data_IF_494787949312
#
_entry.id   IF_494787949312
#
_cell.length_a   1.000
_cell.length_b   1.000
_cell.length_c   1.000
_cell.angle_alpha   90.00
_cell.angle_beta   90.00
_cell.angle_gamma   90.00
#
_symmetry.space_group_name_H-M   'P 1'
#
loop_
_entity.id
_entity.type
_entity.pdbx_description
1 polymer ?
#
# COMPACT_ATOMS: atom_id res chain seq x y z
N UNK A 1 9.96 60.24 -29.38
CA UNK A 1 10.75 60.03 -28.27
C UNK A 1 10.08 58.58 -27.78
N UNK A 2 10.65 57.36 -28.08
CA UNK A 2 11.70 56.76 -27.94
C UNK A 2 10.83 55.27 -26.94
N UNK A 3 11.39 54.20 -27.47
CA UNK A 3 12.31 53.23 -27.76
C UNK A 3 11.34 52.15 -28.40
N UNK A 4 11.62 51.29 -29.46
CA UNK A 4 11.63 50.62 -30.10
C UNK A 4 12.56 49.47 -29.62
N UNK A 5 12.50 48.06 -28.84
CA UNK A 5 13.06 46.95 -28.88
C UNK A 5 12.53 46.08 -30.15
N UNK A 6 13.18 46.22 -30.72
CA UNK A 6 13.54 45.05 -32.00
C UNK A 6 14.42 43.80 -31.79
N UNK A 7 14.25 42.82 -31.22
CA UNK A 7 14.65 41.46 -31.23
C UNK A 7 14.26 40.52 -32.17
N UNK A 8 15.55 40.59 -33.59
CA UNK A 8 15.63 39.24 -34.21
C UNK A 8 16.18 38.14 -34.03
N UNK A 9 15.24 36.98 -34.29
CA UNK A 9 15.71 36.12 -35.02
C UNK A 9 16.86 35.19 -34.99
N UNK A 10 17.05 33.93 -34.71
CA UNK A 10 18.20 32.76 -34.80
C UNK A 10 16.95 31.87 -35.03
N UNK A 11 17.01 31.18 -35.96
CA UNK A 11 18.16 30.35 -37.33
C UNK A 11 18.21 29.58 -36.28
N UNK A 12 17.75 27.95 -36.28
CA UNK A 12 17.88 27.17 -35.54
C UNK A 12 17.24 25.92 -36.41
N UNK A 13 18.22 25.44 -37.11
CA UNK A 13 17.89 24.50 -38.47
C UNK A 13 19.01 23.18 -38.28
N UNK A 14 18.86 22.07 -37.54
CA UNK A 14 19.51 20.61 -37.81
C UNK A 14 18.61 19.32 -36.89
N UNK A 15 17.70 18.76 -36.99
CA UNK A 15 17.89 17.52 -37.63
C UNK A 15 18.45 16.65 -37.41
N UNK A 16 17.97 16.28 -36.54
CA UNK A 16 18.34 14.82 -36.48
C UNK A 16 18.54 13.81 -35.21
N UNK A 17 17.14 13.09 -34.40
CA UNK A 17 17.86 12.16 -33.63
C UNK A 17 18.42 11.33 -33.53
N UNK A 18 19.56 10.97 -33.34
CA UNK A 18 21.02 10.27 -33.37
C UNK A 18 20.89 9.44 -32.06
N UNK A 19 20.57 7.72 -32.33
CA UNK A 19 21.27 6.76 -31.64
C UNK A 19 19.56 7.00 -29.96
N UNK A 20 18.48 5.93 -30.63
CA UNK A 20 17.95 4.80 -29.65
C UNK A 20 19.48 3.72 -29.00
N UNK A 21 19.42 4.20 -27.73
CA UNK A 21 21.00 3.18 -27.38
C UNK A 21 20.30 1.88 -27.49
N UNK A 22 21.39 0.51 -27.55
CA UNK A 22 20.88 -0.91 -27.81
C UNK A 22 19.97 -1.02 -26.08
N UNK A 23 20.52 -0.36 -25.26
CA UNK A 23 19.69 -0.86 -24.13
C UNK A 23 18.37 -0.53 -23.94
N UNK A 24 17.76 0.88 -25.12
CA UNK A 24 16.25 1.16 -24.76
C UNK A 24 15.14 0.18 -25.65
N UNK A 25 16.17 -0.77 -26.65
CA UNK A 25 15.54 -1.53 -27.47
C UNK A 25 15.39 -3.15 -26.50
N UNK A 26 16.40 -3.17 -25.64
CA UNK A 26 16.26 -4.45 -24.73
C UNK A 26 15.02 -4.08 -23.96
N UNK A 27 14.89 -3.20 -23.45
CA UNK A 27 13.39 -2.78 -22.00
C UNK A 27 11.99 -2.66 -22.72
N UNK A 28 12.31 -2.36 -24.65
CA UNK A 28 10.87 -2.90 -24.69
C UNK A 28 10.49 -4.22 -25.58
N UNK A 29 11.79 -5.10 -25.17
CA UNK A 29 11.00 -6.32 -25.51
C UNK A 29 10.74 -7.03 -24.47
N UNK A 30 10.74 -6.83 -22.95
CA UNK A 30 10.49 -7.70 -21.54
C UNK A 30 8.96 -7.26 -21.89
N UNK A 31 8.48 -5.83 -22.15
CA UNK A 31 7.54 -5.39 -22.01
C UNK A 31 6.07 -5.99 -22.37
N UNK A 32 6.88 -6.70 -23.83
CA UNK A 32 6.30 -7.40 -24.51
C UNK A 32 5.89 -8.98 -23.87
N UNK A 33 6.82 -9.56 -23.45
CA UNK A 33 6.43 -10.81 -22.89
C UNK A 33 5.83 -10.88 -21.37
N UNK A 34 5.98 -10.07 -20.94
CA UNK A 34 4.57 -9.65 -19.18
C UNK A 34 3.34 -9.48 -19.92
N UNK A 35 2.76 -9.07 -21.21
CA UNK A 35 1.52 -8.97 -21.58
C UNK A 35 1.29 -10.61 -21.54
N UNK A 36 2.05 -11.77 -22.60
CA UNK A 36 1.28 -12.98 -22.62
C UNK A 36 1.07 -13.74 -21.55
N UNK A 37 1.81 -13.51 -21.01
CA UNK A 37 1.37 -14.46 -19.11
C UNK A 37 -0.17 -14.00 -18.87
N UNK A 38 -0.53 -12.89 -18.64
CA UNK A 38 -1.79 -12.58 -17.81
C UNK A 38 -2.91 -13.32 -18.81
N UNK A 39 -3.22 -13.58 -19.91
CA UNK A 39 -3.96 -14.35 -20.61
C UNK A 39 -4.14 -15.55 -20.64
N UNK A 40 -3.42 -16.22 -19.69
CA UNK A 40 -3.37 -17.86 -19.35
C UNK A 40 -4.16 -18.06 -18.54
N UNK A 41 -4.07 -16.87 -17.14
CA UNK A 41 -4.77 -17.42 -16.13
C UNK A 41 -6.07 -17.11 -15.73
N UNK A 42 -6.94 -16.92 -16.70
CA UNK A 42 -8.11 -17.20 -16.82
C UNK A 42 -9.39 -18.39 -16.88
N UNK A 43 -8.37 -19.25 -17.19
CA UNK A 43 -8.70 -20.92 -17.45
C UNK A 43 -9.16 -21.62 -16.38
N UNK A 44 -10.12 -21.31 -15.69
CA UNK A 44 -11.00 -21.81 -14.75
C UNK A 44 -10.88 -23.05 -14.49
N UNK A 45 -10.08 -23.94 -13.55
CA UNK A 45 -9.45 -25.08 -13.72
C UNK A 45 -10.49 -26.00 -12.37
N UNK A 46 -11.35 -26.31 -12.95
CA UNK A 46 -12.64 -26.83 -12.32
C UNK A 46 -11.78 -28.32 -11.14
N UNK A 47 -11.45 -27.67 -10.12
CA UNK A 47 -11.29 -28.54 -9.41
C UNK A 47 -11.40 -29.36 -9.01
N UNK A 48 -11.97 -30.79 -9.35
CA UNK A 48 -12.52 -31.95 -9.28
C UNK A 48 -11.43 -32.44 -7.89
N UNK A 49 -11.95 -32.34 -6.95
CA UNK A 49 -11.23 -32.76 -5.64
C UNK A 49 -10.96 -34.43 -5.50
N UNK A 50 -9.87 -34.87 -5.79
CA UNK A 50 -10.23 -36.39 -5.75
C UNK A 50 -10.84 -37.33 -4.49
N UNK A 51 -11.71 -38.42 -4.93
CA UNK A 51 -12.08 -39.44 -3.74
C UNK A 51 -11.60 -39.19 -2.79
N UNK A 52 -12.02 -38.17 -1.56
CA UNK A 52 -11.39 -39.42 0.27
C UNK A 52 -11.40 -40.89 -0.15
N UNK A 53 -10.03 -41.14 -0.20
CA UNK A 53 -9.99 -42.81 0.16
C UNK A 53 -10.45 -43.06 1.73
N UNK A 54 -11.45 -43.71 1.70
CA UNK A 54 -12.04 -44.87 2.97
C UNK A 54 -10.99 -45.16 3.84
N UNK A 55 -11.21 -43.80 4.64
CA UNK A 55 -10.49 -44.10 6.61
C UNK A 55 -10.59 -45.62 7.18
N UNK A 56 -10.26 -47.23 6.43
CA UNK A 56 -10.45 -47.67 7.21
C UNK A 56 -9.73 -47.63 9.11
N UNK A 57 -10.99 -47.61 9.68
CA UNK A 57 -10.95 -48.00 11.11
C UNK A 57 -9.88 -49.08 11.74
N UNK A 58 -8.32 -48.50 12.15
CA UNK A 58 -7.99 -49.88 12.53
C UNK A 58 -8.77 -50.13 14.03
N UNK A 59 -8.60 -51.27 13.75
CA UNK A 59 -9.55 -52.36 15.02
C UNK A 59 -8.88 -51.90 16.33
N UNK A 60 -9.96 -51.95 17.11
CA UNK A 60 -9.35 -51.64 19.05
C UNK A 60 -8.11 -52.45 19.12
N UNK A 61 -7.09 -51.59 19.64
CA UNK A 61 -6.03 -52.19 20.46
C UNK A 61 -6.69 -52.40 22.13
N UNK A 62 -6.73 -53.69 22.42
CA UNK A 62 -6.57 -54.44 23.62
C UNK A 62 -5.67 -53.48 24.66
N UNK A 63 -6.37 -53.04 25.73
CA UNK A 63 -5.51 -52.29 26.79
C UNK A 63 -4.67 -53.48 27.55
N UNK A 64 -3.61 -53.64 27.39
CA UNK A 64 -2.56 -54.36 28.30
C UNK A 64 -2.38 -53.29 29.25
N UNK A 65 -2.53 -53.75 30.17
CA UNK A 65 -1.42 -53.16 31.40
C UNK A 65 -2.21 -52.31 32.41
N UNK A 66 -2.66 -51.71 33.31
CA UNK A 66 -2.95 -50.85 34.82
C UNK A 66 -0.99 -50.86 34.77
N UNK A 67 -0.21 -49.83 34.55
CA UNK A 67 0.78 -49.27 34.59
C UNK A 67 0.32 -48.65 35.79
N UNK A 68 0.74 -48.69 36.74
CA UNK A 68 0.94 -48.26 38.30
C UNK A 68 1.89 -46.51 37.85
N UNK A 69 0.91 -45.55 37.66
CA UNK A 69 2.00 -44.00 37.46
C UNK A 69 2.77 -44.34 38.73
N UNK A 70 4.39 -44.13 38.13
CA UNK A 70 4.93 -43.67 39.38
C UNK A 70 4.16 -41.78 39.89
N UNK A 71 4.33 -41.84 41.10
CA UNK A 71 3.87 -40.78 41.77
C UNK A 71 4.51 -39.50 41.49
N UNK A 72 3.97 -38.49 40.69
CA UNK A 72 5.03 -37.87 40.17
C UNK A 72 5.81 -36.88 40.72
N UNK A 73 5.59 -36.86 41.96
CA UNK A 73 6.82 -36.06 43.25
C UNK A 73 8.06 -37.01 43.38
N UNK A 74 8.51 -37.87 42.55
CA UNK A 74 9.42 -38.21 42.61
C UNK A 74 10.58 -37.79 41.56
N UNK A 75 10.00 -37.50 40.33
CA UNK A 75 11.27 -36.62 39.73
C UNK A 75 11.31 -35.25 39.35
N UNK A 76 10.70 -34.32 40.33
CA UNK A 76 10.89 -33.06 40.81
C UNK A 76 11.94 -32.78 41.80
N UNK A 77 12.85 -33.90 42.57
CA UNK A 77 13.61 -33.94 43.39
C UNK A 77 15.25 -33.77 42.77
N UNK A 78 15.85 -32.69 43.07
CA UNK A 78 17.07 -32.63 42.28
C UNK A 78 17.91 -34.13 42.94
N UNK A 79 18.69 -35.05 42.51
CA UNK A 79 19.30 -36.12 43.03
C UNK A 79 20.44 -35.27 43.49
N UNK A 80 20.71 -36.20 44.92
CA UNK A 80 21.64 -35.50 46.08
C UNK A 80 23.04 -35.70 45.81
N UNK A 81 24.11 -34.72 45.38
CA UNK A 81 25.29 -34.76 45.04
C UNK A 81 26.29 -34.52 46.09
N UNK A 82 26.75 -35.64 46.04
CA UNK A 82 27.47 -35.91 47.44
C UNK A 82 28.59 -34.75 46.94
N UNK A 83 29.38 -33.62 48.07
CA UNK A 83 30.19 -32.39 47.18
C UNK A 83 31.43 -33.62 48.06
N UNK A 84 33.07 -33.46 47.92
CA UNK A 84 34.23 -34.39 48.62
C UNK A 84 34.27 -34.04 49.71
N UNK A 85 33.57 -32.82 50.55
CA UNK A 85 33.15 -33.20 52.32
C UNK A 85 32.93 -33.85 52.90
N UNK A 86 31.86 -35.01 52.17
CA UNK A 86 30.93 -35.45 52.55
C UNK A 86 29.36 -35.03 52.90
N UNK A 87 29.46 -33.91 52.67
CA UNK A 87 28.12 -32.72 52.96
C UNK A 87 27.30 -33.42 52.02
N UNK A 88 25.65 -33.88 52.00
CA UNK A 88 24.74 -33.55 50.77
C UNK A 88 24.40 -32.29 51.12
N UNK A 89 24.46 -32.01 49.99
CA UNK A 89 24.06 -30.08 49.54
C UNK A 89 23.47 -30.29 48.53
N UNK A 90 22.70 -29.20 47.96
CA UNK A 90 21.93 -29.20 46.04
C UNK A 90 23.41 -28.63 45.59
N UNK A 91 23.95 -28.88 44.82
CA UNK A 91 24.69 -28.11 43.84
C UNK A 91 24.54 -26.55 44.48
N UNK A 92 25.16 -25.69 44.65
CA UNK A 92 24.81 -24.29 44.19
C UNK A 92 24.44 -23.78 43.51
N UNK A 93 23.20 -23.46 42.96
CA UNK A 93 22.41 -23.35 41.49
C UNK A 93 23.45 -22.29 40.87
N UNK A 94 24.88 -22.90 40.01
CA UNK A 94 25.98 -22.19 39.38
C UNK A 94 25.40 -21.77 38.33
N UNK A 95 23.82 -21.39 38.24
CA UNK A 95 23.33 -20.47 37.76
C UNK A 95 22.55 -18.96 38.15
N UNK A 96 22.93 -19.26 39.30
CA UNK A 96 22.67 -18.18 39.99
C UNK A 96 23.59 -17.06 39.50
N UNK A 97 23.95 -16.24 39.24
CA UNK A 97 24.67 -15.21 38.25
C UNK A 97 24.08 -14.25 39.55
N UNK A 98 25.46 -13.45 40.25
CA UNK A 98 25.26 -12.49 41.50
C UNK A 98 24.08 -11.84 41.47
N UNK A 99 22.99 -11.74 42.23
CA UNK A 99 21.78 -11.05 42.51
C UNK A 99 22.52 -9.34 42.39
N UNK A 100 22.31 -8.86 41.03
CA UNK A 100 22.48 -7.22 41.48
C UNK A 100 21.42 -6.22 41.43
N UNK A 101 21.41 -6.02 42.95
CA UNK A 101 20.28 -6.42 43.58
C UNK A 101 19.46 -4.64 43.88
N UNK A 102 19.50 -4.19 42.51
CA UNK A 102 19.10 -2.94 42.23
C UNK A 102 18.10 -2.32 40.85
N UNK A 103 19.23 -2.74 40.06
CA UNK A 103 18.81 -2.14 38.73
C UNK A 103 17.55 -3.01 38.06
N UNK A 104 17.32 -4.35 38.22
CA UNK A 104 16.23 -5.16 38.01
C UNK A 104 14.72 -4.66 37.80
N UNK A 105 14.45 -3.55 38.87
CA UNK A 105 13.81 -3.49 38.73
C UNK A 105 13.53 -1.72 37.76
N UNK A 106 14.22 -1.28 37.56
CA UNK A 106 14.72 0.01 36.61
C UNK A 106 14.63 -0.71 34.95
N UNK A 107 15.17 -1.81 34.46
CA UNK A 107 15.07 -2.31 33.64
C UNK A 107 13.82 -3.19 33.22
N UNK A 108 13.24 -3.73 34.25
CA UNK A 108 11.65 -4.00 34.31
C UNK A 108 11.19 -3.07 33.65
N UNK A 109 10.57 -2.03 34.80
CA UNK A 109 10.50 -0.51 34.05
C UNK A 109 10.35 -0.22 32.64
N UNK A 110 11.63 0.23 32.25
CA UNK A 110 12.29 0.43 30.71
C UNK A 110 11.92 -0.77 29.81
N UNK A 111 11.88 -1.71 30.32
CA UNK A 111 11.37 -3.19 28.90
C UNK A 111 10.06 -2.65 28.75
N UNK A 112 9.21 -2.72 29.76
CA UNK A 112 7.84 -2.04 29.51
C UNK A 112 7.63 -0.82 29.03
N UNK A 113 7.80 0.66 29.21
CA UNK A 113 7.99 1.74 28.34
C UNK A 113 7.76 1.71 26.72
N UNK A 114 9.29 0.26 26.64
CA UNK A 114 10.38 0.43 25.01
C UNK A 114 9.13 -0.89 24.67
N UNK A 115 8.51 -1.53 25.21
CA UNK A 115 7.18 -2.64 24.70
C UNK A 115 6.32 -1.67 24.01
N UNK A 116 5.43 -0.76 25.05
CA UNK A 116 5.02 0.32 24.97
C UNK A 116 5.20 1.17 23.75
N UNK A 117 6.47 1.69 23.85
CA UNK A 117 6.35 2.64 22.36
C UNK A 117 6.44 1.71 21.09
N UNK A 118 6.58 0.31 20.91
CA UNK A 118 7.42 -0.44 19.72
C UNK A 118 5.78 -0.93 19.50
N UNK A 119 4.84 -1.42 20.35
CA UNK A 119 3.57 -1.64 19.77
C UNK A 119 2.68 -0.41 19.26
N UNK A 120 3.29 0.98 19.97
CA UNK A 120 2.55 2.05 19.49
C UNK A 120 3.21 2.52 17.53
N UNK A 121 4.42 2.38 17.76
CA UNK A 121 5.19 2.62 16.56
C UNK A 121 4.96 1.38 15.41
N UNK A 122 4.29 0.20 15.68
CA UNK A 122 3.59 -0.94 15.03
C UNK A 122 2.72 -0.46 14.58
N UNK A 123 1.73 -0.52 15.07
CA UNK A 123 0.72 -0.03 14.71
C UNK A 123 -0.06 1.30 13.49
N UNK A 124 1.25 2.20 14.17
CA UNK A 124 1.18 3.53 13.64
C UNK A 124 1.84 2.94 11.86
N UNK A 125 2.98 2.31 11.97
CA UNK A 125 3.29 1.33 10.62
C UNK A 125 2.20 1.00 10.08
N UNK A 126 1.46 0.23 10.83
CA UNK A 126 0.59 -0.62 10.09
C UNK A 126 -0.76 0.53 9.63
N UNK A 127 -1.08 1.71 10.22
CA UNK A 127 -2.08 2.43 9.63
C UNK A 127 -1.48 3.02 8.44
N UNK A 128 0.06 3.43 8.66
CA UNK A 128 0.33 4.19 7.27
C UNK A 128 0.64 2.73 5.93
N UNK A 129 0.76 1.72 6.01
CA UNK A 129 1.05 0.88 5.29
C UNK A 129 -0.32 0.51 4.66
N UNK A 130 -1.59 0.62 5.63
CA UNK A 130 -3.02 0.40 4.87
C UNK A 130 -3.10 1.77 4.05
N UNK A 131 -2.59 2.98 4.45
CA UNK A 131 -2.87 4.06 3.63
C UNK A 131 -2.24 4.15 2.70
N UNK A 132 -0.70 3.46 2.55
CA UNK A 132 -0.11 3.53 1.44
C UNK A 132 -0.56 2.47 0.49
N UNK A 133 -1.34 1.57 0.68
CA UNK A 133 -2.07 0.95 -0.08
C UNK A 133 -3.14 1.14 -0.70
N UNK A 134 -3.98 1.79 -0.18
CA UNK A 134 -5.55 2.69 -0.49
C UNK A 134 -4.92 3.70 -1.24
N UNK A 135 -3.54 4.51 -1.33
CA UNK A 135 -3.38 5.67 -1.96
C UNK A 135 -2.60 4.81 -3.35
N UNK A 136 -2.01 3.59 -3.55
CA UNK A 136 -1.60 3.21 -4.89
C UNK A 136 -2.42 3.54 -5.79
N UNK A 137 -1.60 3.77 -7.23
CA UNK A 137 -2.57 4.17 -8.56
C UNK A 137 -4.20 3.27 -8.50
N UNK A 138 -3.79 1.82 -8.42
CA UNK A 138 -4.75 0.62 -8.71
C UNK A 138 -6.12 0.51 -7.91
N UNK A 139 -5.89 1.24 -6.69
CA UNK A 139 -6.98 1.02 -5.41
C UNK A 139 -7.24 2.58 -5.42
N UNK A 140 -6.70 3.59 -5.75
CA UNK A 140 -6.93 4.88 -6.13
C UNK A 140 -7.82 5.65 -6.85
N UNK A 141 -7.34 5.56 -8.49
CA UNK A 141 -8.09 5.51 -10.09
C UNK A 141 -9.24 5.07 -9.64
N UNK A 142 -10.09 3.55 -9.30
CA UNK A 142 -11.74 3.64 -9.21
C UNK A 142 -11.84 4.18 -8.26
N UNK A 143 -11.57 4.94 -7.13
CA UNK A 143 -12.31 5.52 -6.60
C UNK A 143 -12.25 6.89 -6.77
N UNK A 144 -11.42 7.68 -7.26
CA UNK A 144 -11.41 8.66 -7.81
C UNK A 144 -12.62 9.21 -8.74
N UNK A 145 -12.56 8.14 -9.88
CA UNK A 145 -13.19 8.10 -10.67
C UNK A 145 -14.64 8.00 -10.44
N UNK A 146 -15.28 7.20 -9.83
CA UNK A 146 -16.50 7.25 -8.88
C UNK A 146 -16.78 8.17 -7.83
N UNK A 147 -16.01 9.06 -7.49
CA UNK A 147 -16.01 10.16 -7.05
C UNK A 147 -15.92 11.72 -7.82
N UNK A 148 -15.45 11.12 -9.08
CA UNK A 148 -15.59 12.62 -9.99
C UNK A 148 -17.29 12.52 -10.74
N UNK A 149 -17.23 10.93 -11.02
CA UNK A 149 -18.87 10.87 -11.39
C UNK A 149 -19.61 11.17 -10.66
N UNK A 150 -20.16 10.90 -8.94
CA UNK A 150 -20.47 11.94 -8.52
C UNK A 150 -20.72 13.21 -7.86
N UNK A 151 -19.35 13.79 -8.56
CA UNK A 151 -19.52 15.57 -8.06
C UNK A 151 -19.90 16.44 -8.89
N UNK A 152 -19.98 15.92 -10.00
CA UNK A 152 -19.46 16.36 -11.95
C UNK A 152 -21.08 16.16 -13.10
N UNK A 153 -21.94 15.35 -12.13
CA UNK A 153 -23.04 15.21 -13.50
C UNK A 153 -22.41 14.91 -15.04
N UNK A 154 -21.37 13.80 -14.90
CA UNK A 154 -20.83 13.55 -15.89
C UNK A 154 -22.10 13.59 -17.27
N UNK A 155 -22.44 11.98 -17.12
CA UNK A 155 -23.73 11.70 -17.51
C UNK A 155 -24.64 12.74 -18.21
N UNK A 156 -25.05 13.49 -17.19
CA UNK A 156 -26.06 14.83 -17.62
C UNK A 156 -25.41 15.45 -18.46
N UNK A 157 -23.98 15.89 -18.67
CA UNK A 157 -23.10 17.16 -19.20
C UNK A 157 -23.05 16.41 -20.64
N UNK A 158 -22.50 14.60 -20.16
CA UNK A 158 -22.17 14.33 -22.03
C UNK A 158 -23.98 14.76 -22.89
N UNK A 159 -25.06 13.89 -22.24
CA UNK A 159 -26.04 14.10 -22.96
C UNK A 159 -26.57 15.16 -24.03
N UNK A 160 -26.67 16.19 -22.82
CA UNK A 160 -26.93 17.39 -23.26
C UNK A 160 -25.34 18.38 -24.25
N UNK A 161 -24.61 17.50 -24.34
CA UNK A 161 -23.47 18.71 -24.89
C UNK A 161 -22.53 17.44 -25.79
N UNK A 162 -23.37 16.31 -26.16
CA UNK A 162 -23.04 15.18 -27.42
C UNK A 162 -22.78 16.04 -28.85
N UNK A 163 -23.70 16.66 -29.46
CA UNK A 163 -23.22 17.62 -30.58
C UNK A 163 -22.73 18.53 -30.86
N UNK A 164 -22.55 19.06 -29.58
CA UNK A 164 -21.23 19.77 -29.67
C UNK A 164 -19.58 19.46 -29.32
N UNK A 165 -20.01 18.66 -28.72
CA UNK A 165 -18.62 17.45 -28.94
C UNK A 165 -18.28 17.24 -30.00
N UNK A 166 -19.20 16.09 -31.01
CA UNK A 166 -18.65 15.85 -32.22
C UNK A 166 -18.82 17.10 -33.30
N UNK A 167 -19.09 18.26 -32.94
CA UNK A 167 -18.93 19.10 -33.98
C UNK A 167 -17.89 19.68 -34.06
N UNK A 168 -17.34 19.43 -32.63
CA UNK A 168 -15.77 20.47 -32.25
C UNK A 168 -14.78 18.98 -32.53
N UNK A 169 -14.94 18.38 -32.42
CA UNK A 169 -14.27 17.25 -32.98
C UNK A 169 -14.01 16.95 -34.57
N UNK A 170 -14.68 17.13 -35.51
CA UNK A 170 -15.26 17.47 -36.97
C UNK A 170 -14.10 18.15 -36.97
N UNK A 171 -14.52 19.92 -36.67
CA UNK A 171 -13.95 20.91 -36.93
C UNK A 171 -12.13 20.65 -36.74
N UNK A 172 -11.93 19.79 -35.98
CA UNK A 172 -10.65 19.55 -35.51
C UNK A 172 -9.93 18.56 -36.16
N UNK A 173 -10.50 18.46 -37.14
CA UNK A 173 -9.99 16.71 -37.24
C UNK A 173 -9.08 16.93 -38.11
N UNK A 174 -8.97 17.83 -38.90
CA UNK A 174 -7.22 18.27 -39.59
C UNK A 174 -6.17 18.32 -39.25
N UNK A 175 -5.98 18.54 -37.46
CA UNK A 175 -5.18 19.07 -36.47
C UNK A 175 -5.07 17.64 -35.45
N UNK A 176 -3.49 17.40 -36.00
CA UNK A 176 -2.77 16.08 -35.50
C UNK A 176 -2.67 16.66 -33.80
N UNK A 177 -3.53 15.43 -32.98
CA UNK A 177 -3.52 15.65 -31.48
C UNK A 177 -4.59 16.84 -30.94
N UNK A 178 -5.24 17.35 -31.64
CA UNK A 178 -6.20 18.68 -31.02
C UNK A 178 -6.78 18.11 -30.04
N UNK A 179 -7.48 18.42 -28.95
CA UNK A 179 -7.74 18.18 -27.94
C UNK A 179 -8.96 18.84 -28.00
N UNK A 180 -10.49 18.36 -27.53
CA UNK A 180 -11.80 18.76 -27.56
C UNK A 180 -12.60 18.58 -25.43
N UNK A 181 -12.29 19.77 -25.51
CA UNK A 181 -12.94 19.75 -23.77
C UNK A 181 -14.15 19.69 -24.05
N UNK A 182 -14.86 18.60 -22.80
CA UNK A 182 -16.18 18.61 -22.67
C UNK A 182 -16.68 19.55 -22.18
N UNK A 183 -17.72 20.88 -22.68
CA UNK A 183 -18.38 22.06 -22.25
C UNK A 183 -18.62 21.95 -20.86
N UNK A 184 -18.20 22.51 -20.24
CA UNK A 184 -18.89 22.66 -18.69
C UNK A 184 -18.51 21.55 -17.50
N UNK A 185 -17.59 20.73 -17.88
CA UNK A 185 -16.52 19.81 -17.09
C UNK A 185 -15.77 20.71 -16.69
N UNK A 186 -15.51 20.27 -14.88
CA UNK A 186 -14.60 21.60 -14.53
C UNK A 186 -12.79 20.76 -14.28
N UNK A 187 -12.73 19.92 -15.24
CA UNK A 187 -11.46 19.41 -14.79
C UNK A 187 -10.61 19.45 -16.52
N UNK A 188 -10.29 20.58 -17.26
CA UNK A 188 -9.65 21.15 -18.26
C UNK A 188 -8.68 19.85 -19.03
N UNK A 189 -7.94 19.13 -18.36
CA UNK A 189 -6.90 18.15 -18.71
C UNK A 189 -7.83 16.86 -19.42
N UNK A 190 -9.16 16.97 -18.67
CA UNK A 190 -9.50 15.94 -19.13
C UNK A 190 -10.26 15.76 -20.59
N UNK A 191 -9.75 16.19 -21.48
CA UNK A 191 -9.99 16.50 -22.95
C UNK A 191 -9.95 15.45 -23.83
N UNK A 192 -10.72 15.15 -24.47
CA UNK A 192 -10.74 14.01 -26.10
C UNK A 192 -9.94 14.38 -26.93
N UNK A 193 -9.55 13.63 -27.36
CA UNK A 193 -8.75 13.87 -29.09
C UNK A 193 -10.00 13.81 -29.74
N UNK A 194 -9.39 14.63 -31.15
CA UNK A 194 -10.65 15.20 -32.34
C UNK A 194 -11.06 13.57 -32.64
N UNK A 195 -10.74 12.52 -32.88
CA UNK A 195 -11.19 11.38 -33.32
C UNK A 195 -11.95 10.80 -32.01
N UNK A 196 -11.23 10.52 -30.90
CA UNK A 196 -12.21 9.91 -29.89
C UNK A 196 -13.54 10.90 -29.56
N UNK A 197 -13.83 12.02 -29.70
CA UNK A 197 -14.72 12.83 -29.76
C UNK A 197 -15.99 12.82 -31.37
N UNK A 198 -15.34 12.24 -31.97
CA UNK A 198 -16.16 12.30 -33.54
C UNK A 198 -16.74 10.45 -33.18
N UNK A 199 -15.83 9.50 -33.01
CA UNK A 199 -15.77 8.32 -33.11
C UNK A 199 -16.57 7.15 -32.40
N UNK A 200 -16.06 7.99 -30.78
CA UNK A 200 -16.56 6.59 -29.91
C UNK A 200 -18.13 6.70 -29.61
N UNK A 201 -18.44 5.95 -29.40
CA UNK A 201 -19.91 5.74 -28.60
C UNK A 201 -19.98 6.81 -26.88
N UNK A 202 -21.05 7.20 -26.75
CA UNK A 202 -21.31 8.05 -25.61
C UNK A 202 -20.67 7.55 -24.71
N UNK A 203 -21.15 6.39 -24.12
CA UNK A 203 -20.40 4.84 -23.10
C UNK A 203 -18.68 5.02 -23.06
N UNK A 204 -18.54 4.66 -24.13
CA UNK A 204 -16.86 4.64 -24.21
C UNK A 204 -16.20 6.23 -24.03
N UNK A 205 -16.66 7.45 -24.61
CA UNK A 205 -16.47 8.30 -24.37
C UNK A 205 -16.58 9.18 -22.61
N UNK A 206 -17.39 8.61 -22.03
CA UNK A 206 -17.79 9.21 -20.50
C UNK A 206 -16.65 8.12 -19.82
N UNK A 207 -16.26 6.81 -20.28
CA UNK A 207 -15.56 5.81 -19.18
C UNK A 207 -14.43 6.29 -19.33
N UNK A 208 -13.75 6.90 -21.11
CA UNK A 208 -12.69 8.23 -20.97
C UNK A 208 -12.43 9.26 -20.51
N UNK A 209 -13.37 10.04 -20.10
CA UNK A 209 -13.45 11.22 -19.81
C UNK A 209 -12.95 10.99 -18.30
N UNK A 210 -13.82 10.24 -17.73
CA UNK A 210 -13.83 9.87 -16.35
C UNK A 210 -11.85 9.30 -15.80
N UNK A 211 -11.62 8.55 -16.83
CA UNK A 211 -10.79 7.91 -16.40
C UNK A 211 -9.32 9.10 -16.86
N UNK A 212 -9.14 10.05 -17.79
CA UNK A 212 -8.62 11.36 -17.89
C UNK A 212 -8.50 12.17 -16.92
N UNK A 213 -9.51 12.18 -16.43
CA UNK A 213 -10.02 13.24 -15.04
C UNK A 213 -9.40 12.60 -13.80
N UNK A 214 -10.09 11.11 -13.52
CA UNK A 214 -8.99 10.67 -12.48
C UNK A 214 -7.31 10.54 -12.55
N UNK A 215 -7.00 10.58 -13.29
CA UNK A 215 -5.97 10.19 -13.49
C UNK A 215 -5.08 12.11 -13.44
N UNK A 216 -5.84 12.58 -13.95
CA UNK A 216 -5.75 14.27 -13.54
C UNK A 216 -5.48 14.67 -11.74
N UNK A 217 -6.82 14.01 -11.19
CA UNK A 217 -6.94 14.32 -10.17
C UNK A 217 -5.95 13.59 -9.05
N UNK A 218 -5.46 12.25 -9.26
CA UNK A 218 -4.71 11.92 -9.10
C UNK A 218 -3.19 12.24 -8.94
N UNK A 219 -2.81 12.66 -9.99
CA UNK A 219 -1.27 13.64 -10.58
C UNK A 219 -1.50 14.49 -9.76
N UNK A 220 -2.74 15.79 -9.70
CA UNK A 220 -2.65 16.52 -9.50
C UNK A 220 -3.15 17.58 -8.10
N UNK A 221 -4.01 16.30 -7.41
CA UNK A 221 -5.02 16.28 -6.45
C UNK A 221 -6.37 17.45 -6.84
N UNK A 222 -6.47 18.47 -5.62
CA UNK A 222 -7.42 19.25 -5.59
C UNK A 222 -7.90 20.35 -7.20
N UNK A 223 -6.30 20.89 -7.13
CA UNK A 223 -5.70 21.63 -8.22
C UNK A 223 -6.45 21.12 -9.60
N UNK A 224 -5.98 19.91 -9.53
CA UNK A 224 -7.02 19.64 -10.64
C UNK A 224 -8.21 20.02 -11.37
N UNK A 225 -9.30 20.58 -10.54
CA UNK A 225 -10.53 21.12 -10.63
C UNK A 225 -10.53 22.68 -10.61
N UNK A 226 -8.91 23.27 -10.70
CA UNK A 226 -9.02 24.84 -10.47
C UNK A 226 -9.07 24.93 -12.26
N UNK A 227 -9.81 25.63 -12.91
CA UNK A 227 -9.48 26.83 -14.24
C UNK A 227 -8.13 27.52 -13.70
N UNK A 228 -6.89 27.81 -14.72
CA UNK A 228 -6.14 28.27 -15.18
C UNK A 228 -6.73 29.76 -14.64
N UNK A 229 -5.89 30.38 -13.26
CA UNK A 229 -6.52 31.48 -12.79
C UNK A 229 -8.16 31.57 -12.08
N UNK A 230 -8.42 30.95 -11.93
CA UNK A 230 -9.82 30.69 -10.91
C UNK A 230 -9.57 30.54 -9.31
N UNK A 231 -10.57 31.38 -8.84
CA UNK A 231 -10.20 31.62 -7.06
C UNK A 231 -10.83 29.92 -6.47
N UNK A 232 -10.06 29.72 -5.77
CA UNK A 232 -10.17 28.76 -5.12
C UNK A 232 -11.73 28.88 -4.15
N UNK A 233 -12.63 28.08 -4.51
CA UNK A 233 -13.93 28.46 -4.13
C UNK A 233 -14.23 27.83 -2.20
N UNK A 234 -14.14 28.83 -1.88
CA UNK A 234 -14.11 28.76 -0.04
C UNK A 234 -15.29 27.86 0.67
N UNK A 235 -15.19 26.44 0.29
CA UNK A 235 -15.84 26.08 0.74
C UNK A 235 -15.71 25.04 2.38
N UNK A 236 -16.62 25.25 2.82
CA UNK A 236 -16.26 25.10 4.77
C UNK A 236 -15.37 23.78 5.00
N UNK A 237 -14.46 23.78 5.41
CA UNK A 237 -14.19 22.48 5.98
C UNK A 237 -15.39 20.48 6.08
N UNK A 238 -16.35 21.78 6.87
CA UNK A 238 -17.04 20.39 7.30
C UNK A 238 -18.01 20.14 6.52
N UNK A 239 -17.72 20.75 5.48
CA UNK A 239 -19.41 20.41 4.30
C UNK A 239 -19.15 19.07 3.66
N UNK A 240 -20.19 18.11 3.31
CA UNK A 240 -20.15 16.74 2.47
C UNK A 240 -19.14 17.21 0.92
N UNK A 241 -19.00 18.40 0.42
CA UNK A 241 -18.24 18.50 -0.50
C UNK A 241 -16.41 18.75 -0.08
N UNK A 242 -16.21 19.76 0.72
CA UNK A 242 -14.86 20.16 1.63
C UNK A 242 -14.45 18.72 2.10
N UNK A 243 -15.37 17.58 2.68
CA UNK A 243 -14.90 16.43 2.86
C UNK A 243 -14.31 15.48 1.99
N UNK A 244 -15.17 15.51 0.36
CA UNK A 244 -14.79 14.79 -0.28
C UNK A 244 -13.75 15.18 -1.22
N UNK A 245 -13.78 16.73 -1.00
CA UNK A 245 -12.69 17.43 -1.75
C UNK A 245 -11.63 17.18 -0.70
N UNK A 246 -11.06 16.69 0.69
CA UNK A 246 -10.67 16.35 1.39
C UNK A 246 -9.84 14.91 1.53
N UNK A 247 -10.73 14.18 1.48
CA UNK A 247 -10.62 12.61 0.55
C UNK A 247 -9.90 12.37 -0.17
N UNK A 248 -10.31 13.38 -1.86
CA UNK A 248 -9.77 12.99 -2.64
C UNK A 248 -8.28 13.80 -2.94
N UNK A 249 -7.92 14.60 -1.88
CA UNK A 249 -6.56 15.49 -1.87
C UNK A 249 -5.35 14.28 -1.28
N UNK A 250 -6.09 12.72 -0.35
CA UNK A 250 -5.29 12.34 0.28
C UNK A 250 -5.14 11.00 -0.80
N UNK A 251 -6.15 10.90 -1.96
CA UNK A 251 -5.61 10.05 -2.52
C UNK A 251 -4.59 10.05 -4.12
N UNK A 252 -3.76 11.00 -3.71
CA UNK A 252 -2.77 11.83 -4.49
C UNK A 252 -1.33 10.86 -4.66
N UNK A 253 -1.13 11.15 -5.97
CA UNK A 253 0.26 10.34 -5.91
C UNK A 253 1.73 11.18 -4.73
N UNK A 254 1.41 12.18 -4.44
CA UNK A 254 2.17 13.16 -3.49
C UNK A 254 2.21 13.04 -2.82
N UNK A 255 0.70 12.49 -1.96
CA UNK A 255 0.31 11.84 -0.40
C UNK A 255 0.96 10.37 -0.29
N UNK A 256 0.95 9.46 -1.66
CA UNK A 256 1.33 7.99 -1.36
C UNK A 256 2.98 8.23 -1.39
N UNK A 257 3.94 8.92 -1.68
CA UNK A 257 5.40 8.85 -1.69
C UNK A 257 5.73 9.32 -0.59
N UNK A 258 4.76 10.49 -0.07
CA UNK A 258 5.08 11.13 1.19
C UNK A 258 4.92 9.96 2.53
N UNK A 259 3.82 9.32 2.65
CA UNK A 259 3.63 7.94 3.38
C UNK A 259 4.40 7.03 3.05
N UNK A 260 4.97 6.71 1.76
CA UNK A 260 5.63 5.38 1.29
C UNK A 260 7.35 6.41 2.29
N UNK A 261 7.79 7.37 2.41
CA UNK A 261 8.57 7.96 3.46
C UNK A 261 8.28 7.84 4.49
N UNK A 262 7.45 8.18 5.34
CA UNK A 262 6.90 7.98 6.65
C UNK A 262 7.46 6.17 7.15
N UNK A 263 6.36 5.56 5.88
CA UNK A 263 6.66 4.11 6.06
C UNK A 263 7.95 3.23 6.71
N UNK A 264 9.35 4.26 5.78
CA UNK A 264 10.93 3.88 5.85
C UNK A 264 11.05 3.89 7.15
N UNK A 265 11.04 5.42 7.96
CA UNK A 265 11.19 5.74 8.74
C UNK A 265 10.67 4.83 10.10
N UNK A 266 9.23 5.04 10.01
CA UNK A 266 8.79 4.19 11.30
C UNK A 266 9.02 2.60 11.35
N UNK A 267 9.88 2.16 10.07
CA UNK A 267 10.12 0.94 10.41
C UNK A 267 11.86 0.55 10.61
N UNK A 268 12.54 1.56 10.29
CA UNK A 268 13.46 1.73 11.04
C UNK A 268 13.67 1.81 12.68
N UNK A 269 12.71 2.79 13.25
CA UNK A 269 12.23 3.03 14.38
C UNK A 269 12.14 1.87 15.01
N UNK A 270 11.32 0.83 14.33
CA UNK A 270 10.33 -0.25 14.94
C UNK A 270 11.58 -1.04 14.95
N UNK A 271 12.41 -1.76 13.86
CA UNK A 271 13.84 -2.29 14.09
C UNK A 271 14.45 -1.82 15.45
N UNK A 272 15.02 -0.18 15.50
CA UNK A 272 15.84 -0.17 16.73
C UNK A 272 15.10 -0.12 18.03
N UNK A 273 14.00 -0.28 18.12
CA UNK A 273 13.28 -0.50 19.45
C UNK A 273 13.07 -1.66 19.85
N UNK A 274 13.14 -3.24 18.83
CA UNK A 274 12.97 -4.15 19.10
C UNK A 274 14.57 -4.73 19.82
N UNK A 275 15.71 -4.24 18.91
CA UNK A 275 16.44 -4.56 19.27
C UNK A 275 17.22 -3.97 20.69
N UNK A 276 16.25 -2.64 21.02
CA UNK A 276 16.94 -2.49 22.20
C UNK A 276 16.26 -3.65 23.36
N UNK A 277 15.04 -3.58 22.90
CA UNK A 277 13.83 -4.92 23.71
C UNK A 277 14.57 -5.84 24.41
N UNK A 278 15.65 -6.73 22.62
CA UNK A 278 16.26 -7.65 22.80
C UNK A 278 17.34 -7.78 24.10
N UNK A 279 17.95 -6.07 23.93
CA UNK A 279 19.19 -6.11 25.07
C UNK A 279 18.61 -5.78 26.37
N UNK A 280 17.54 -5.75 26.93
CA UNK A 280 16.86 -5.16 27.88
C UNK A 280 16.50 -6.47 28.48
N UNK A 281 15.98 -7.72 27.60
CA UNK A 281 15.44 -8.63 27.72
C UNK A 281 16.29 -9.97 27.92
N UNK A 282 16.28 -10.45 29.05
CA UNK A 282 17.69 -11.65 29.58
C UNK A 282 16.66 -12.53 28.75
N UNK A 283 16.57 -12.96 27.90
CA UNK A 283 16.65 -14.68 27.44
C UNK A 283 15.11 -14.54 26.25
N UNK A 284 15.72 -15.11 25.48
CA UNK A 284 14.62 -15.60 24.47
C UNK A 284 13.38 -15.88 24.10
N UNK A 285 13.18 -16.81 25.99
CA UNK A 285 12.62 -17.58 26.36
C UNK A 285 11.08 -16.65 26.54
N UNK A 286 11.24 -15.08 26.86
CA UNK A 286 10.12 -14.51 27.10
C UNK A 286 9.17 -14.06 25.14
N UNK A 287 10.08 -14.20 24.58
CA UNK A 287 9.98 -13.55 23.22
C UNK A 287 8.70 -14.74 22.60
N UNK A 288 8.65 -16.19 22.82
CA UNK A 288 7.49 -16.88 22.22
C UNK A 288 6.26 -16.65 22.97
N UNK A 289 5.86 -16.35 24.14
CA UNK A 289 4.71 -15.83 24.40
C UNK A 289 4.20 -14.78 23.79
N UNK A 290 4.73 -13.90 22.75
CA UNK A 290 4.60 -12.80 21.90
C UNK A 290 4.12 -13.01 20.94
N UNK A 291 5.05 -14.08 20.09
CA UNK A 291 4.47 -14.71 19.06
C UNK A 291 3.37 -15.02 18.57
N UNK A 292 2.84 -16.26 19.48
CA UNK A 292 1.56 -16.57 19.99
C UNK A 292 0.28 -15.76 19.11
N UNK A 293 0.03 -14.77 19.85
CA UNK A 293 -1.07 -13.49 19.93
C UNK A 293 -0.59 -13.40 18.47
N UNK A 294 0.76 -12.91 17.92
CA UNK A 294 0.57 -11.99 16.73
C UNK A 294 0.28 -13.55 15.88
N UNK A 295 0.70 -14.81 15.74
CA UNK A 295 0.36 -15.78 14.78
C UNK A 295 -1.23 -15.98 15.10
N UNK A 296 -1.78 -15.52 16.01
CA UNK A 296 -3.51 -15.69 15.97
C UNK A 296 -4.05 -14.53 15.85
N UNK A 297 -3.54 -13.30 16.00
CA UNK A 297 -4.29 -12.22 14.86
C UNK A 297 -3.62 -12.47 13.57
N UNK A 298 -2.67 -12.84 12.76
CA UNK A 298 -2.45 -13.40 11.45
C UNK A 298 -3.27 -13.81 10.62
N UNK A 299 -3.82 -14.86 11.52
CA UNK A 299 -4.27 -16.30 10.73
C UNK A 299 -5.70 -15.66 10.94
#
# INVERSE_FOLDING_TARGET
MSDRHDTTRGDQADDRPAGQTPDERAAAADDAAEGAELDALDADPTFELPPRPALDRPASVPLIGRRETPSPDLFDRPAPVVTDAGTFGTLPDDRSLPDLGGDSWLRGIAARFVMLALTVVALTWLLALSAHQATGRVAAIPAIERGVAALTEIDALLVIHQEAIAAAGESRASEPGARVAVPGFPIPDASLTAEEARDLAPADQRALVLALAAEAVYARGVDAFLVEGGTPVGTTALSTEGLARRLLATLTASTHDRIGGWLSLLGMVAVALAVVLVLLGHGFARFGALAVPLLVAAA
#
